data_IF_699452216520
#
_entry.id   IF_699452216520
#
_cell.length_a   1.000
_cell.length_b   1.000
_cell.length_c   1.000
_cell.angle_alpha   90.00
_cell.angle_beta   90.00
_cell.angle_gamma   90.00
#
_symmetry.space_group_name_H-M   'P 1'
#
loop_
_entity.id
_entity.type
_entity.pdbx_description
1 polymer ?
#
# COMPACT_ATOMS: atom_id res chain seq x y z
N UNK A 1 10.62 -10.88 -7.12
CA UNK A 1 9.90 -10.49 -8.48
C UNK A 1 8.92 -11.35 -7.73
N UNK A 2 8.74 -12.65 -7.59
CA UNK A 2 7.33 -13.06 -7.76
C UNK A 2 6.39 -12.61 -6.56
N UNK A 3 7.27 -12.66 -5.05
CA UNK A 3 6.47 -11.97 -4.07
C UNK A 3 5.63 -10.80 -4.67
N UNK A 4 6.16 -9.67 -5.21
CA UNK A 4 5.58 -8.40 -5.53
C UNK A 4 4.13 -8.77 -6.54
N UNK A 5 4.61 -9.64 -7.30
CA UNK A 5 3.73 -9.64 -8.43
C UNK A 5 2.35 -10.45 -7.75
N UNK A 6 2.77 -11.23 -7.07
CA UNK A 6 1.18 -11.77 -6.13
C UNK A 6 0.61 -10.92 -5.09
N UNK A 7 1.25 -10.38 -4.57
CA UNK A 7 0.98 -9.23 -3.50
C UNK A 7 0.48 -8.35 -3.81
N UNK A 8 0.61 -7.47 -5.50
CA UNK A 8 0.36 -6.41 -6.49
C UNK A 8 -1.27 -7.01 -6.62
N UNK A 9 -1.17 -8.06 -7.71
CA UNK A 9 -2.34 -9.00 -7.71
C UNK A 9 -3.49 -9.02 -6.56
N UNK A 10 -3.03 -9.73 -5.41
CA UNK A 10 -3.94 -9.71 -4.29
C UNK A 10 -4.88 -8.00 -3.76
N UNK A 11 -3.77 -6.95 -4.20
CA UNK A 11 -4.36 -5.48 -3.89
C UNK A 11 -4.94 -5.22 -5.02
N UNK A 12 -4.85 -5.40 -6.02
CA UNK A 12 -5.67 -5.10 -7.12
C UNK A 12 -7.06 -5.52 -7.10
N UNK A 13 -7.12 -7.42 -6.97
CA UNK A 13 -8.44 -7.87 -6.54
C UNK A 13 -9.19 -6.73 -5.75
N UNK A 14 -8.27 -7.06 -4.20
CA UNK A 14 -8.81 -6.18 -3.42
C UNK A 14 -9.63 -4.88 -3.50
N UNK A 15 -8.93 -3.69 -3.71
CA UNK A 15 -9.10 -2.75 -4.11
C UNK A 15 -10.59 -2.30 -5.17
N UNK A 16 -10.25 -2.51 -6.27
CA UNK A 16 -10.96 -2.87 -7.37
C UNK A 16 -12.41 -3.37 -7.56
N UNK A 17 -12.43 -4.86 -6.73
CA UNK A 17 -13.34 -5.91 -6.68
C UNK A 17 -14.54 -5.82 -5.23
N UNK A 18 -13.18 -6.06 -4.21
CA UNK A 18 -14.09 -6.62 -2.75
C UNK A 18 -14.62 -5.16 -2.40
N UNK A 19 -13.08 -4.17 -2.09
CA UNK A 19 -13.33 -3.37 -1.59
C UNK A 19 -15.01 -2.41 -1.75
N UNK A 20 -15.06 -2.29 -3.28
CA UNK A 20 -16.51 -1.53 -3.31
C UNK A 20 -17.44 -1.78 -3.00
N UNK A 21 -17.40 -3.12 -2.23
CA UNK A 21 -18.81 -3.67 -2.05
C UNK A 21 -19.30 -3.22 -0.55
N UNK A 22 -17.49 -3.09 0.88
CA UNK A 22 -17.91 -2.60 1.33
C UNK A 22 -17.83 -0.99 1.62
N UNK A 23 -17.32 -0.03 0.80
CA UNK A 23 -17.42 1.10 0.78
C UNK A 23 -17.87 1.84 -0.21
N UNK A 24 -18.43 1.46 -1.08
CA UNK A 24 -19.21 2.15 -2.72
C UNK A 24 -18.41 2.83 -3.15
N UNK A 25 -16.95 2.61 -3.05
CA UNK A 25 -16.05 3.29 -4.37
C UNK A 25 -14.94 2.17 -3.96
N UNK A 26 -13.93 2.29 -5.29
CA UNK A 26 -12.23 1.87 -5.20
C UNK A 26 -11.65 2.86 -4.31
N UNK A 27 -10.43 1.78 -3.53
CA UNK A 27 -9.36 2.34 -3.61
C UNK A 27 -8.49 2.84 -4.18
N UNK A 28 -8.06 3.76 -4.07
CA UNK A 28 -7.23 4.36 -5.18
C UNK A 28 -5.75 4.74 -4.58
N UNK A 29 -4.65 3.83 -4.18
CA UNK A 29 -3.12 4.01 -3.87
C UNK A 29 -2.21 5.31 -4.53
N UNK A 30 -2.88 5.33 -6.17
CA UNK A 30 -2.36 6.26 -6.93
C UNK A 30 -2.61 7.66 -6.52
N UNK A 31 -4.07 7.67 -5.86
CA UNK A 31 -4.37 8.74 -5.63
C UNK A 31 -4.17 9.41 -4.42
N UNK A 32 -3.50 8.72 -3.38
CA UNK A 32 -2.85 9.26 -2.05
C UNK A 32 -1.47 9.26 -2.28
N UNK A 33 -1.15 8.29 -2.98
CA UNK A 33 0.17 9.07 -3.87
C UNK A 33 0.61 10.81 -4.39
N UNK A 34 -0.36 10.60 -5.08
CA UNK A 34 -0.69 12.20 -5.54
C UNK A 34 -0.96 13.51 -4.94
N UNK A 35 -1.85 12.87 -3.86
CA UNK A 35 -1.87 13.66 -2.49
C UNK A 35 -0.53 13.91 -2.20
N UNK A 36 -0.32 13.42 -1.41
CA UNK A 36 1.23 13.13 -0.60
C UNK A 36 2.22 13.66 -1.23
N UNK A 37 2.26 13.90 -2.62
CA UNK A 37 3.25 15.04 -3.60
C UNK A 37 3.14 15.87 -3.56
N UNK A 38 1.33 16.43 -3.48
CA UNK A 38 1.16 18.14 -4.14
C UNK A 38 0.68 17.54 -5.92
N UNK A 39 0.93 16.59 -6.53
CA UNK A 39 1.00 16.81 -7.73
C UNK A 39 -1.12 16.75 -7.70
N UNK A 40 -1.16 18.05 -8.32
CA UNK A 40 -2.92 18.00 -8.47
C UNK A 40 -3.22 19.35 -8.29
N UNK A 41 -2.40 20.03 -7.29
CA UNK A 41 -3.10 21.48 -6.87
C UNK A 41 -2.50 22.22 -7.61
N UNK A 42 -2.94 23.07 -8.14
CA UNK A 42 -2.31 24.64 -9.57
C UNK A 42 -1.12 24.48 -9.67
N UNK A 43 -0.26 23.11 -10.03
CA UNK A 43 1.09 23.75 -9.96
C UNK A 43 1.73 24.13 -11.47
N UNK A 44 0.45 24.27 -12.37
CA UNK A 44 0.56 24.64 -14.12
C UNK A 44 -0.90 25.68 -14.71
N UNK A 45 -0.43 26.53 -14.99
CA UNK A 45 -2.09 27.09 -15.97
C UNK A 45 -2.88 25.82 -16.99
N UNK A 46 -4.03 26.66 -17.62
CA UNK A 46 -5.09 25.99 -18.18
C UNK A 46 -4.27 25.16 -19.64
N UNK A 47 -3.43 24.99 -20.03
CA UNK A 47 -2.41 24.48 -20.75
C UNK A 47 -1.34 23.56 -20.22
N UNK A 48 -0.80 23.55 -19.50
CA UNK A 48 0.09 23.01 -18.49
C UNK A 48 -0.39 21.88 -17.50
N UNK A 49 -1.88 21.97 -17.58
CA UNK A 49 -2.52 21.45 -16.24
C UNK A 49 -3.14 19.89 -17.03
N UNK A 50 -3.13 20.11 -18.15
CA UNK A 50 -2.83 18.49 -19.12
C UNK A 50 -1.87 17.43 -18.99
N UNK A 51 -0.86 18.25 -18.95
CA UNK A 51 0.62 17.66 -19.74
C UNK A 51 0.98 16.88 -17.72
N UNK A 52 0.75 18.45 -16.74
CA UNK A 52 1.29 17.94 -15.30
C UNK A 52 0.51 17.12 -15.29
N UNK A 53 -0.98 16.49 -15.01
CA UNK A 53 -1.41 15.55 -14.51
C UNK A 53 -1.37 14.65 -15.47
N UNK A 54 -0.25 14.03 -16.47
CA UNK A 54 -0.26 12.99 -17.14
C UNK A 54 0.93 12.60 -16.57
N UNK A 55 1.97 13.66 -16.68
CA UNK A 55 3.19 13.39 -15.86
C UNK A 55 2.78 12.72 -14.28
N UNK A 56 2.18 13.73 -13.50
CA UNK A 56 1.86 13.21 -12.27
C UNK A 56 1.14 11.87 -12.13
N UNK A 57 0.47 11.66 -13.01
CA UNK A 57 -0.29 9.94 -12.75
C UNK A 57 0.86 8.88 -12.93
N UNK A 58 2.16 9.37 -14.24
CA UNK A 58 3.05 7.97 -14.67
C UNK A 58 3.76 8.39 -13.44
N UNK A 59 4.16 9.40 -12.92
CA UNK A 59 4.84 8.82 -11.52
C UNK A 59 4.43 8.40 -10.27
N UNK A 60 3.19 9.02 -10.12
CA UNK A 60 2.65 8.12 -8.96
C UNK A 60 1.98 6.29 -9.29
N UNK A 61 1.76 6.03 -10.79
CA UNK A 61 1.77 4.41 -10.75
C UNK A 61 3.08 3.98 -10.93
N UNK A 62 4.36 4.79 -11.25
CA UNK A 62 5.22 4.25 -11.18
C UNK A 62 5.84 4.07 -9.74
N UNK A 63 5.66 5.08 -8.93
CA UNK A 63 5.93 4.75 -7.53
C UNK A 63 5.50 3.56 -7.07
N UNK A 64 4.05 3.50 -6.70
CA UNK A 64 2.94 2.78 -6.56
C UNK A 64 3.60 1.29 -7.18
N UNK A 65 3.79 0.70 -8.12
CA UNK A 65 3.77 0.14 -8.62
C UNK A 65 5.47 -0.51 -8.12
N UNK A 66 6.51 0.61 -8.37
CA UNK A 66 7.76 0.28 -7.58
C UNK A 66 7.63 -0.40 -5.91
N UNK A 67 6.77 0.16 -5.21
CA UNK A 67 6.42 0.05 -3.91
C UNK A 67 5.55 -1.49 -3.95
N UNK A 68 4.42 -1.29 -4.68
CA UNK A 68 3.99 -2.91 -4.64
C UNK A 68 5.34 -4.03 -4.68
N UNK A 69 6.09 -3.85 -6.02
CA UNK A 69 6.68 -5.08 -6.57
C UNK A 69 8.13 -5.33 -6.35
N UNK A 70 8.59 -4.22 -5.27
CA UNK A 70 10.10 -4.27 -5.18
C UNK A 70 10.31 -4.22 -3.57
N UNK A 71 9.59 -2.84 -3.14
CA UNK A 71 10.07 -1.93 -1.75
C UNK A 71 9.46 -3.05 -0.59
N UNK A 72 7.69 -3.22 -0.73
CA UNK A 72 7.43 -4.36 0.13
C UNK A 72 8.04 -5.40 0.42
N UNK A 73 7.98 -6.06 -0.55
CA UNK A 73 8.42 -7.56 -0.77
C UNK A 73 10.12 -7.31 0.08
N UNK A 74 10.96 -6.57 -0.52
CA UNK A 74 12.63 -6.63 0.24
C UNK A 74 12.12 -6.00 1.77
N UNK A 75 11.37 -5.03 2.31
CA UNK A 75 10.90 -4.69 3.44
C UNK A 75 10.62 -6.02 4.02
N UNK A 76 9.94 -7.06 3.86
CA UNK A 76 9.07 -8.11 4.68
C UNK A 76 11.08 -8.86 4.34
N UNK A 77 11.31 -9.53 3.59
CA UNK A 77 12.47 -10.29 3.92
C UNK A 77 13.79 -9.73 4.96
N UNK A 78 14.08 -7.90 4.79
CA UNK A 78 15.21 -7.77 5.71
C UNK A 78 14.84 -7.36 6.79
N UNK A 79 13.70 -6.92 6.96
CA UNK A 79 13.16 -6.34 8.21
C UNK A 79 12.25 -7.29 8.50
N UNK A 80 10.79 -7.39 8.48
CA UNK A 80 9.81 -8.02 9.13
C UNK A 80 10.20 -9.58 9.77
N UNK A 81 10.70 -10.57 8.56
CA UNK A 81 10.94 -11.78 8.85
C UNK A 81 12.09 -11.95 9.40
N UNK A 82 13.28 -11.30 9.95
CA UNK A 82 14.62 -10.87 10.65
C UNK A 82 14.19 -10.93 12.12
N UNK A 83 13.47 -9.35 12.02
CA UNK A 83 12.48 -9.23 13.14
C UNK A 83 11.70 -9.82 14.12
N UNK A 84 11.07 -10.81 13.35
CA UNK A 84 10.10 -11.65 13.54
C UNK A 84 10.75 -12.72 14.43
N UNK A 85 11.83 -13.38 13.33
CA UNK A 85 12.35 -14.38 14.09
C UNK A 85 13.54 -14.20 15.35
N UNK A 86 13.69 -12.89 14.88
CA UNK A 86 14.74 -12.76 16.85
C UNK A 86 13.88 -12.47 17.69
N UNK A 87 12.90 -12.01 17.70
CA UNK A 87 11.46 -11.34 18.75
C UNK A 87 11.00 -12.80 19.18
N UNK A 88 10.14 -13.27 18.07
CA UNK A 88 9.02 -13.99 18.50
C UNK A 88 9.32 -15.49 17.18
N UNK A 89 10.35 -15.92 17.58
CA UNK A 89 11.13 -17.46 16.16
C UNK A 89 9.51 -18.49 16.40
N UNK A 90 9.09 -19.16 17.20
CA UNK A 90 7.80 -20.01 17.07
C UNK A 90 6.77 -18.83 16.23
N UNK A 91 6.15 -17.91 15.58
CA UNK A 91 5.04 -17.08 15.07
C UNK A 91 5.64 -17.78 13.51
N UNK A 92 3.87 -18.31 13.23
CA UNK A 92 4.02 -18.44 11.78
C UNK A 92 3.71 -17.78 11.15
N UNK A 93 3.98 -17.97 9.64
CA UNK A 93 4.87 -16.79 8.73
C UNK A 93 3.43 -15.80 8.31
N UNK A 94 2.55 -16.81 7.97
CA UNK A 94 0.99 -15.99 8.00
C UNK A 94 0.83 -15.05 9.25
N UNK A 95 1.25 -15.21 10.73
CA UNK A 95 1.00 -14.10 11.51
C UNK A 95 1.80 -12.68 11.07
N UNK A 96 3.24 -13.36 11.22
CA UNK A 96 4.49 -12.52 10.81
C UNK A 96 4.01 -11.62 9.44
N UNK A 97 3.10 -12.23 8.24
CA UNK A 97 2.79 -11.22 7.24
C UNK A 97 1.45 -10.43 7.49
N UNK A 98 0.79 -11.00 8.67
CA UNK A 98 -0.75 -9.90 8.75
C UNK A 98 0.23 -9.01 9.76
N UNK A 99 1.09 -9.36 10.80
CA UNK A 99 1.72 -7.92 11.33
C UNK A 99 2.59 -7.04 10.30
N UNK A 100 2.91 -7.68 9.47
CA UNK A 100 3.81 -6.62 8.72
C UNK A 100 2.97 -5.80 7.34
N UNK A 101 1.55 -6.73 7.51
CA UNK A 101 0.55 -5.48 6.46
C UNK A 101 0.06 -4.09 7.62
N UNK A 102 0.03 -5.12 9.03
CA UNK A 102 -0.59 -4.01 9.55
C UNK A 102 -0.09 -2.92 9.64
N UNK A 103 1.98 -3.05 9.98
CA UNK A 103 2.45 -1.81 9.86
C UNK A 103 2.65 -1.25 8.65
N UNK A 104 2.19 -1.75 7.47
CA UNK A 104 1.99 -1.09 5.48
C UNK A 104 1.06 -0.26 6.14
N UNK A 105 -0.18 -0.43 6.41
CA UNK A 105 -1.39 0.04 6.64
C UNK A 105 -1.00 1.66 7.76
N UNK A 106 -0.85 1.06 8.64
CA UNK A 106 -0.08 2.46 9.76
C UNK A 106 0.49 3.31 8.96
N UNK A 107 1.85 2.62 7.86
CA UNK A 107 2.62 3.75 6.86
C UNK A 107 2.02 4.38 6.18
N UNK A 108 1.45 4.01 5.54
CA UNK A 108 -0.12 4.55 4.30
C UNK A 108 -0.93 5.25 4.80
N UNK A 109 -1.49 5.07 5.86
CA UNK A 109 -2.70 5.84 6.81
C UNK A 109 -2.61 6.91 7.64
N UNK A 110 -1.43 6.93 8.09
CA UNK A 110 -0.59 7.80 9.40
C UNK A 110 0.45 8.38 8.66
N UNK A 111 1.31 7.78 8.25
CA UNK A 111 2.88 8.69 7.18
C UNK A 111 2.35 9.38 6.39
N UNK A 112 1.80 8.87 4.79
CA UNK A 112 1.45 8.88 3.79
C UNK A 112 0.53 10.21 3.83
N UNK A 113 -0.64 9.61 4.58
CA UNK A 113 -1.88 10.02 4.40
C UNK A 113 -2.42 11.58 5.11
N UNK A 114 -1.62 11.00 6.41
CA UNK A 114 -1.93 12.81 7.78
C UNK A 114 -0.78 13.25 7.58
N UNK A 115 0.36 12.70 7.58
CA UNK A 115 1.73 13.90 7.53
C UNK A 115 1.83 14.41 6.42
N UNK A 116 1.74 13.55 5.14
CA UNK A 116 2.37 14.37 3.37
C UNK A 116 0.61 14.43 2.83
N UNK A 117 0.01 14.09 3.08
CA UNK A 117 -1.15 15.02 2.06
C UNK A 117 -2.15 15.56 2.86
N UNK A 118 -2.14 15.77 4.40
CA UNK A 118 -3.06 16.51 5.15
C UNK A 118 -4.53 15.94 5.90
N UNK A 119 -4.53 14.83 5.19
CA UNK A 119 -6.11 14.07 5.90
C UNK A 119 -5.96 13.81 7.42
N UNK A 120 -7.60 13.78 7.94
CA UNK A 120 -7.29 13.58 9.54
C UNK A 120 -7.12 11.82 9.32
N UNK A 121 -6.22 11.85 11.05
CA UNK A 121 -5.51 10.68 11.36
C UNK A 121 -6.28 9.26 11.07
N UNK A 122 -5.74 8.40 10.23
CA UNK A 122 -6.23 6.94 9.64
C UNK A 122 -7.73 7.80 8.80
N UNK A 123 -7.52 8.57 8.45
CA UNK A 123 -8.87 8.97 7.76
C UNK A 123 -10.16 8.81 8.37
N UNK A 124 -10.00 9.03 10.13
CA UNK A 124 -10.83 9.27 10.69
C UNK A 124 -11.75 7.83 11.06
N UNK A 125 -10.56 6.64 10.58
CA UNK A 125 -11.33 5.08 10.62
C UNK A 125 -12.50 5.16 9.96
N UNK A 126 -12.83 5.70 8.66
CA UNK A 126 -14.12 5.20 7.93
C UNK A 126 -13.97 4.17 7.37
N UNK A 127 -15.12 3.80 5.76
CA UNK A 127 -14.91 2.42 5.61
C UNK A 127 -13.70 2.56 4.97
N UNK A 128 -13.29 3.15 4.00
CA UNK A 128 -12.21 3.58 3.25
C UNK A 128 -10.81 2.82 3.76
N UNK A 129 -10.73 3.54 5.42
CA UNK A 129 -9.31 3.34 6.02
C UNK A 129 -9.43 1.53 6.85
N UNK A 130 -10.59 0.97 6.66
CA UNK A 130 -10.85 -0.29 7.51
C UNK A 130 -10.96 -1.08 5.94
N UNK A 131 -11.22 -0.73 4.84
CA UNK A 131 -11.16 -1.60 3.88
C UNK A 131 -9.53 -1.20 3.57
N UNK A 132 -8.79 -0.41 3.77
CA UNK A 132 -7.26 -0.69 3.66
C UNK A 132 -6.83 -1.15 4.26
N UNK A 133 -7.32 -0.97 5.86
CA UNK A 133 -6.61 -1.92 6.63
C UNK A 133 -6.41 -3.58 5.92
N UNK A 134 -7.51 -4.15 5.96
CA UNK A 134 -7.68 -5.46 5.46
C UNK A 134 -6.94 -6.13 4.17
N UNK A 135 -6.89 -4.70 3.13
CA UNK A 135 -6.24 -5.04 1.98
C UNK A 135 -4.96 -4.97 2.44
N UNK A 136 -4.65 -4.16 3.15
CA UNK A 136 -2.55 -4.06 3.53
C UNK A 136 -2.32 -5.72 4.12
N UNK A 137 -3.15 -5.89 5.16
CA UNK A 137 -3.02 -6.98 5.80
C UNK A 137 -2.62 -8.55 4.98
N UNK A 138 -4.11 -8.32 3.86
CA UNK A 138 -3.75 -9.39 2.70
C UNK A 138 -2.77 -9.54 1.98
N UNK A 139 -2.35 -8.57 1.65
CA UNK A 139 -1.12 -8.16 0.97
C UNK A 139 -0.15 -8.76 1.76
N UNK A 140 -0.02 -7.97 2.92
CA UNK A 140 1.10 -8.60 3.81
C UNK A 140 0.97 -10.40 4.15
N UNK A 141 0.11 -10.73 4.39
CA UNK A 141 0.06 -12.12 4.40
C UNK A 141 0.76 -13.06 2.94
N UNK A 142 0.16 -12.33 1.91
CA UNK A 142 0.18 -13.06 0.16
C UNK A 142 2.08 -13.06 -0.09
N UNK A 143 2.92 -12.06 0.57
CA UNK A 143 4.07 -11.44 0.19
C UNK A 143 5.15 -12.78 1.46
N UNK A 144 4.54 -12.86 2.75
CA UNK A 144 5.03 -14.09 3.69
C UNK A 144 5.08 -14.99 3.16
N UNK A 145 3.97 -15.46 2.36
CA UNK A 145 3.57 -17.07 1.64
C UNK A 145 4.36 -17.68 0.77
N UNK A 146 4.64 -16.28 0.01
CA UNK A 146 5.49 -16.50 -1.04
C UNK A 146 7.02 -16.40 -0.67
N UNK A 147 7.21 -15.21 0.06
CA UNK A 147 8.75 -15.61 0.81
C UNK A 147 9.11 -17.17 1.54
N UNK A 148 8.12 -17.51 2.18
CA UNK A 148 8.80 -18.26 3.06
C UNK A 148 8.38 -20.10 2.22
N UNK A 149 7.32 -19.87 1.32
CA UNK A 149 7.55 -21.39 0.23
C UNK A 149 8.58 -21.41 -0.73
N UNK A 150 9.64 -20.29 -0.53
CA UNK A 150 11.03 -20.34 -1.47
C UNK A 150 12.06 -19.92 -0.80
N UNK A 151 12.28 -20.39 0.45
CA UNK A 151 13.09 -19.86 1.57
C UNK A 151 13.84 -21.31 2.01
#
# INVERSE_FOLDING_TARGET
>A
MLAGVVSLGVWEIWSKVLAPFYMGGSLSPVGLVKSSLGIGKDTFGAVGAASGRAVGNAVANGMHMFTGLLAYPLAYMLVARRVSNAVLPNLPWWATGAVFGAALYVFAMYIMAYFFAGFPPFMGFNGLSQASLVGHVALGIAIAGVVEKRS
#
